data_IF_400887496974
#
_entry.id   IF_400887496974
#
_cell.length_a   1.000
_cell.length_b   1.000
_cell.length_c   1.000
_cell.angle_alpha   90.00
_cell.angle_beta   90.00
_cell.angle_gamma   90.00
#
_symmetry.space_group_name_H-M   'P 1'
#
loop_
_entity.id
_entity.type
_entity.pdbx_description
1 polymer ?
#
# COMPACT_ATOMS: atom_id res chain seq x y z
N UNK A 1 -44.43 -5.43 21.14
CA UNK A 1 -43.27 -7.23 21.52
C UNK A 1 -44.00 -7.94 23.22
N UNK A 2 -44.74 -9.06 23.06
CA UNK A 2 -44.43 -9.88 24.30
C UNK A 2 -43.41 -9.94 25.23
N UNK A 3 -43.18 -9.78 26.68
CA UNK A 3 -42.11 -9.73 27.09
C UNK A 3 -41.91 -11.40 26.86
N UNK A 4 -40.64 -11.39 26.33
CA UNK A 4 -40.21 -13.53 26.74
C UNK A 4 -39.83 -13.40 28.51
N UNK A 5 -40.82 -14.71 28.95
CA UNK A 5 -39.78 -14.78 29.88
C UNK A 5 -38.92 -15.60 29.78
N UNK A 6 -37.55 -15.02 30.52
CA UNK A 6 -36.03 -16.09 30.53
C UNK A 6 -36.33 -16.75 31.93
N UNK A 7 -36.59 -17.80 31.98
CA UNK A 7 -36.59 -18.60 32.96
C UNK A 7 -34.70 -19.03 33.28
N UNK A 8 -34.67 -19.12 34.15
CA UNK A 8 -33.07 -18.82 34.89
C UNK A 8 -33.12 -19.81 35.48
N UNK A 9 -32.71 -21.30 35.32
CA UNK A 9 -32.15 -22.42 35.75
C UNK A 9 -31.40 -22.59 37.27
N UNK A 10 -31.79 -22.38 38.54
CA UNK A 10 -30.94 -22.29 39.58
C UNK A 10 -30.29 -23.20 40.27
N UNK A 11 -28.67 -23.42 39.19
CA UNK A 11 -27.74 -24.69 39.40
C UNK A 11 -27.41 -25.34 40.66
N UNK A 12 -27.79 -25.15 41.65
CA UNK A 12 -27.73 -25.50 43.42
C UNK A 12 -28.14 -26.78 43.83
N UNK A 13 -28.93 -27.76 42.73
CA UNK A 13 -29.12 -29.18 42.81
C UNK A 13 -28.18 -29.51 42.72
N UNK A 14 -27.04 -29.65 42.43
CA UNK A 14 -26.00 -30.35 42.28
C UNK A 14 -25.35 -31.39 40.36
N UNK A 15 -24.48 -32.10 40.78
CA UNK A 15 -24.57 -33.03 40.27
C UNK A 15 -25.68 -34.20 39.75
N UNK A 16 -26.51 -34.74 38.63
CA UNK A 16 -27.11 -35.69 39.17
C UNK A 16 -26.41 -36.97 38.72
N UNK A 17 -26.68 -37.78 39.90
CA UNK A 17 -25.64 -39.40 39.87
C UNK A 17 -26.59 -40.26 39.37
N UNK A 18 -27.89 -40.04 38.85
CA UNK A 18 -28.87 -40.79 38.55
C UNK A 18 -28.74 -40.78 36.87
N UNK A 19 -29.02 -42.57 36.54
CA UNK A 19 -28.51 -43.05 35.02
C UNK A 19 -29.40 -42.21 34.07
N UNK A 20 -30.53 -42.28 34.15
CA UNK A 20 -31.08 -41.33 33.10
C UNK A 20 -31.47 -40.30 33.42
N UNK A 21 -30.91 -39.61 31.61
CA UNK A 21 -30.73 -38.15 31.41
C UNK A 21 -32.39 -37.53 31.83
N UNK A 22 -33.55 -38.22 31.88
CA UNK A 22 -34.53 -37.73 31.73
C UNK A 22 -34.82 -36.94 33.46
N UNK A 23 -33.61 -38.06 34.47
CA UNK A 23 -34.54 -37.65 35.94
C UNK A 23 -33.46 -36.04 36.60
N UNK A 24 -32.52 -35.50 35.54
CA UNK A 24 -32.70 -34.15 35.92
C UNK A 24 -33.20 -33.15 36.68
N UNK A 25 -33.23 -33.08 37.44
CA UNK A 25 -34.18 -31.68 38.33
C UNK A 25 -33.99 -30.61 37.28
N UNK A 26 -35.02 -29.56 37.76
CA UNK A 26 -34.64 -28.27 36.82
C UNK A 26 -33.12 -27.20 37.45
N UNK A 27 -32.63 -27.42 38.74
CA UNK A 27 -31.82 -27.23 39.13
C UNK A 27 -30.42 -28.33 39.36
N UNK A 28 -30.33 -29.48 38.62
CA UNK A 28 -29.57 -30.38 38.70
C UNK A 28 -28.57 -30.49 37.26
N UNK A 29 -27.20 -30.94 37.58
CA UNK A 29 -26.62 -30.40 36.37
C UNK A 29 -26.28 -32.07 35.32
N UNK A 30 -26.18 -32.47 34.56
CA UNK A 30 -25.71 -33.70 33.70
C UNK A 30 -24.54 -33.77 34.21
N UNK A 31 -23.49 -33.29 33.66
CA UNK A 31 -22.20 -32.96 34.02
C UNK A 31 -21.52 -31.67 34.37
N UNK A 32 -20.67 -32.00 35.78
CA UNK A 32 -19.75 -31.06 35.76
C UNK A 32 -18.29 -31.36 36.28
N UNK A 33 -17.45 -30.50 35.31
CA UNK A 33 -15.87 -31.09 35.18
C UNK A 33 -15.27 -29.49 36.12
N UNK A 34 -14.55 -30.09 37.38
CA UNK A 34 -13.58 -28.90 37.40
C UNK A 34 -14.29 -27.80 38.46
N UNK A 35 -15.62 -28.19 38.39
CA UNK A 35 -16.32 -27.01 39.41
C UNK A 35 -17.31 -27.41 40.70
N UNK A 36 -17.74 -26.99 41.50
CA UNK A 36 -19.10 -27.10 43.10
C UNK A 36 -19.69 -26.11 42.63
N UNK A 37 -20.99 -26.78 43.03
CA UNK A 37 -22.16 -25.54 42.55
C UNK A 37 -22.87 -25.73 44.19
N UNK A 38 -22.22 -25.70 45.29
CA UNK A 38 -22.10 -25.85 46.80
C UNK A 38 -23.28 -24.51 47.59
N UNK A 39 -23.52 -23.65 46.71
CA UNK A 39 -24.01 -22.87 46.96
C UNK A 39 -25.00 -22.04 46.38
N UNK A 40 -25.83 -21.57 46.22
CA UNK A 40 -27.26 -21.19 45.50
C UNK A 40 -26.71 -20.20 44.94
N UNK A 41 -26.88 -20.15 43.55
CA UNK A 41 -26.20 -18.93 42.69
C UNK A 41 -24.83 -18.93 42.36
N UNK A 42 -24.25 -19.93 42.96
CA UNK A 42 -22.76 -19.46 42.63
C UNK A 42 -22.17 -20.71 42.00
N UNK A 43 -21.02 -20.98 41.33
CA UNK A 43 -20.42 -21.99 40.65
C UNK A 43 -18.79 -21.44 41.18
N UNK A 44 -18.44 -22.63 42.33
CA UNK A 44 -17.19 -22.37 42.58
C UNK A 44 -16.28 -23.75 41.58
N UNK A 45 -15.03 -22.85 41.71
CA UNK A 45 -14.31 -23.78 40.84
C UNK A 45 -13.28 -24.62 41.81
N UNK A 46 -13.29 -26.06 41.15
CA UNK A 46 -12.76 -26.68 42.25
C UNK A 46 -11.69 -27.52 41.98
N UNK A 47 -10.35 -28.15 42.55
CA UNK A 47 -8.77 -27.99 42.22
C UNK A 47 -8.28 -27.12 43.69
N UNK A 48 -6.45 -27.74 42.81
CA UNK A 48 -5.74 -27.28 43.92
C UNK A 48 -5.30 -26.39 42.86
N UNK A 49 -5.36 -24.41 42.91
CA UNK A 49 -5.19 -23.54 42.04
C UNK A 49 -3.31 -23.99 41.93
N UNK A 50 -2.86 -23.37 40.65
CA UNK A 50 -1.49 -22.98 40.49
C UNK A 50 -1.65 -21.51 41.22
N UNK A 51 -0.99 -21.14 42.48
CA UNK A 51 -0.78 -20.02 42.94
C UNK A 51 0.63 -19.76 41.99
N UNK A 52 0.64 -18.54 41.04
CA UNK A 52 1.97 -17.57 40.80
C UNK A 52 1.02 -16.35 41.02
N UNK A 53 2.74 -15.54 41.82
CA UNK A 53 2.71 -14.29 41.96
C UNK A 53 2.54 -13.32 40.64
N UNK A 54 1.45 -12.40 40.98
CA UNK A 54 0.41 -11.45 39.61
C UNK A 54 1.95 -10.44 39.95
N UNK A 55 2.15 -10.45 38.60
CA UNK A 55 3.10 -9.56 38.18
C UNK A 55 2.18 -8.00 38.61
N UNK A 56 2.92 -7.02 39.23
CA UNK A 56 2.04 -5.71 39.38
C UNK A 56 2.06 -5.20 41.11
N UNK A 57 1.42 -4.49 41.59
CA UNK A 57 0.80 -3.99 43.03
C UNK A 57 -0.49 -4.68 43.23
N UNK A 58 -1.12 -5.25 42.72
CA UNK A 58 -2.20 -5.78 43.37
C UNK A 58 -3.92 -5.48 42.89
N UNK A 59 -3.48 -4.16 42.56
CA UNK A 59 -5.00 -3.67 42.42
C UNK A 59 -6.02 -3.97 41.44
N UNK A 60 -6.03 -5.34 41.32
CA UNK A 60 -7.16 -6.29 40.95
C UNK A 60 -8.83 -5.95 41.15
N UNK A 61 -9.57 -4.86 40.01
CA UNK A 61 -10.78 -4.43 40.13
C UNK A 61 -11.47 -5.76 40.30
N UNK A 62 -12.51 -6.41 41.33
CA UNK A 62 -13.34 -7.61 41.04
C UNK A 62 -14.32 -7.12 40.40
N UNK A 63 -14.43 -8.70 39.43
CA UNK A 63 -15.32 -8.37 38.26
C UNK A 63 -14.87 -8.15 36.96
N UNK A 64 -13.65 -7.67 37.15
CA UNK A 64 -13.17 -6.58 35.84
C UNK A 64 -11.35 -7.00 35.72
N UNK A 65 -11.53 -6.96 34.71
CA UNK A 65 -9.59 -6.79 34.49
C UNK A 65 -9.07 -7.95 34.31
N UNK A 66 -9.22 -9.21 34.09
CA UNK A 66 -8.49 -9.91 33.62
C UNK A 66 -9.61 -10.88 32.09
N UNK A 67 -8.63 -11.00 31.47
CA UNK A 67 -9.26 -11.66 29.68
C UNK A 67 -8.16 -12.29 29.34
N UNK A 68 -8.82 -13.18 28.60
CA UNK A 68 -7.89 -14.74 27.95
C UNK A 68 -8.61 -14.51 26.26
N UNK A 69 -7.25 -14.51 25.89
CA UNK A 69 -6.70 -14.83 24.34
C UNK A 69 -6.04 -15.82 23.95
N UNK A 70 -5.76 -15.96 22.40
CA UNK A 70 -5.17 -17.10 22.38
C UNK A 70 -4.09 -16.22 21.15
N UNK A 71 -2.67 -16.96 20.50
CA UNK A 71 -2.29 -16.05 19.43
C UNK A 71 -1.23 -17.15 19.39
N UNK A 72 -0.68 -17.17 17.84
CA UNK A 72 -0.15 -18.65 17.10
C UNK A 72 1.65 -17.59 17.28
N UNK A 73 1.62 -16.86 17.87
CA UNK A 73 2.90 -15.82 18.35
C UNK A 73 3.18 -15.85 19.65
N UNK A 74 4.83 -15.44 20.19
CA UNK A 74 4.74 -15.35 21.71
C UNK A 74 5.04 -13.95 21.81
N UNK A 75 4.34 -13.33 22.79
CA UNK A 75 4.89 -11.99 23.42
C UNK A 75 6.35 -12.00 23.43
N UNK A 76 6.99 -12.42 24.02
CA UNK A 76 8.26 -12.22 24.55
C UNK A 76 9.22 -12.35 23.00
N UNK A 77 9.47 -13.22 22.07
CA UNK A 77 10.70 -13.13 21.25
C UNK A 77 10.01 -13.17 19.87
N UNK A 78 8.16 -12.91 19.26
CA UNK A 78 7.67 -13.19 18.11
C UNK A 78 7.65 -14.43 17.80
N UNK A 79 7.80 -15.36 18.21
CA UNK A 79 8.28 -16.63 17.40
C UNK A 79 7.10 -17.09 17.40
N UNK A 80 6.75 -17.89 16.16
CA UNK A 80 5.49 -18.80 16.04
C UNK A 80 5.31 -19.98 16.61
N UNK A 81 4.70 -19.92 17.70
CA UNK A 81 4.47 -20.87 18.45
C UNK A 81 2.88 -20.75 19.47
N UNK A 82 1.89 -21.64 18.91
CA UNK A 82 0.51 -21.46 19.88
C UNK A 82 0.58 -21.53 21.38
N UNK A 83 0.35 -20.07 21.53
CA UNK A 83 0.37 -19.56 23.05
C UNK A 83 -0.81 -18.82 23.54
N UNK A 84 -1.22 -19.24 24.81
CA UNK A 84 -2.48 -18.86 25.67
C UNK A 84 -2.18 -17.68 26.70
N UNK A 85 -2.88 -16.48 26.28
CA UNK A 85 -2.54 -15.46 27.66
C UNK A 85 -3.68 -15.29 28.47
N UNK A 86 -3.43 -15.22 29.37
CA UNK A 86 -4.48 -14.15 30.83
C UNK A 86 -3.73 -12.98 30.62
N UNK A 87 -4.70 -11.92 30.20
CA UNK A 87 -4.39 -10.68 30.59
C UNK A 87 -4.93 -9.73 31.74
N UNK A 88 -4.02 -9.60 32.46
CA UNK A 88 -4.51 -8.69 33.61
C UNK A 88 -4.47 -7.08 33.78
N UNK A 89 -5.22 -6.89 34.32
CA UNK A 89 -5.20 -5.08 34.53
C UNK A 89 -4.98 -4.72 35.84
N UNK A 90 -3.97 -3.71 36.28
CA UNK A 90 -3.62 -3.25 37.39
C UNK A 90 -4.42 -1.50 36.72
N UNK A 91 -5.82 -1.55 37.59
CA UNK A 91 -6.74 -0.26 37.05
C UNK A 91 -6.33 0.82 37.86
N UNK A 92 -5.26 0.60 38.75
CA UNK A 92 -4.77 1.96 40.01
C UNK A 92 -3.69 2.51 39.02
N UNK A 93 -2.59 1.57 38.53
CA UNK A 93 -1.57 2.29 37.97
C UNK A 93 -1.77 1.97 36.41
N UNK A 94 -2.47 1.80 35.97
CA UNK A 94 -2.98 2.15 34.24
C UNK A 94 -2.04 1.11 33.04
N UNK A 95 -1.76 0.32 34.37
CA UNK A 95 -1.02 -1.15 33.52
C UNK A 95 -1.50 -2.52 33.17
N UNK A 96 -1.55 -3.05 31.67
CA UNK A 96 -1.96 -4.20 31.35
C UNK A 96 -0.66 -5.35 31.38
N UNK A 97 -0.84 -6.86 32.37
CA UNK A 97 0.27 -7.36 31.97
C UNK A 97 0.30 -8.86 30.92
N UNK A 98 0.71 -9.20 30.71
CA UNK A 98 0.71 -10.80 30.15
C UNK A 98 1.10 -11.93 30.88
N UNK A 99 0.51 -12.87 31.03
CA UNK A 99 0.88 -13.88 31.41
C UNK A 99 1.01 -14.89 30.61
N UNK A 100 1.77 -15.51 29.56
CA UNK A 100 1.72 -16.72 28.94
C UNK A 100 1.69 -17.94 29.33
N UNK A 101 0.89 -18.62 28.71
CA UNK A 101 1.50 -20.45 28.54
C UNK A 101 1.54 -20.47 27.04
N UNK A 102 3.14 -20.90 26.96
CA UNK A 102 3.32 -21.59 25.57
C UNK A 102 2.96 -22.64 25.04
N UNK A 103 3.13 -23.30 23.67
CA UNK A 103 2.88 -24.93 23.15
C UNK A 103 3.35 -25.65 24.03
N UNK A 104 4.37 -25.78 24.50
CA UNK A 104 5.20 -26.80 25.78
C UNK A 104 4.73 -26.37 27.13
N UNK A 105 3.74 -25.95 27.63
CA UNK A 105 3.01 -25.16 28.72
C UNK A 105 3.96 -24.91 29.67
N UNK A 106 5.19 -24.27 29.47
CA UNK A 106 5.25 -23.30 29.86
C UNK A 106 4.68 -21.85 30.63
N UNK A 107 5.07 -21.48 31.62
CA UNK A 107 4.19 -20.18 32.33
C UNK A 107 5.33 -19.00 32.43
N UNK A 108 5.17 -18.02 31.72
CA UNK A 108 6.16 -16.63 31.84
C UNK A 108 5.48 -15.64 31.68
N UNK A 109 5.50 -14.45 32.73
CA UNK A 109 5.21 -12.99 32.39
C UNK A 109 6.03 -12.37 31.47
N UNK A 110 5.01 -12.31 30.95
CA UNK A 110 5.79 -10.88 29.54
C UNK A 110 6.78 -9.86 30.27
N UNK A 111 8.14 -9.43 29.87
CA UNK A 111 8.80 -8.98 30.59
C UNK A 111 8.13 -7.13 30.51
N UNK A 112 7.81 -6.73 29.54
CA UNK A 112 6.63 -5.57 29.30
C UNK A 112 5.59 -5.66 29.90
N UNK A 113 4.83 -4.38 29.37
CA UNK A 113 3.19 -4.14 29.68
C UNK A 113 2.58 -3.06 28.91
N UNK A 114 1.51 -3.02 28.92
CA UNK A 114 0.68 -2.12 27.78
C UNK A 114 0.59 -1.11 29.01
N UNK A 115 0.91 0.17 28.69
CA UNK A 115 0.68 1.59 29.49
C UNK A 115 -0.82 2.32 28.86
N UNK A 116 -1.79 2.15 29.75
CA UNK A 116 -2.99 3.21 29.42
C UNK A 116 -2.96 4.89 30.21
N UNK A 117 -1.59 5.13 30.68
CA UNK A 117 -1.09 6.42 31.03
C UNK A 117 -1.81 6.90 32.38
N UNK A 118 -2.38 6.10 33.21
CA UNK A 118 -3.28 5.84 35.03
C UNK A 118 -3.78 5.42 34.88
N UNK A 119 -4.55 5.17 36.16
CA UNK A 119 -5.52 4.77 36.59
C UNK A 119 -7.16 4.63 35.23
N UNK A 120 -7.64 3.24 35.23
CA UNK A 120 -8.70 3.18 34.06
C UNK A 120 -9.68 2.04 34.60
N UNK A 121 -10.66 1.97 34.18
CA UNK A 121 -11.35 0.62 34.32
C UNK A 121 -11.52 -0.20 33.05
N UNK A 122 -10.78 -1.33 32.98
CA UNK A 122 -10.48 -2.14 31.90
C UNK A 122 -11.74 -2.51 30.71
N UNK A 123 -11.63 -2.68 29.99
CA UNK A 123 -12.50 -3.01 28.72
C UNK A 123 -11.55 -3.99 27.81
N UNK A 124 -11.75 -5.40 27.51
CA UNK A 124 -10.94 -5.72 26.28
C UNK A 124 -12.04 -6.15 25.39
N UNK A 125 -10.98 -6.49 24.09
CA UNK A 125 -12.06 -6.77 22.98
C UNK A 125 -10.86 -7.87 21.82
N UNK A 126 -10.87 -8.78 21.12
CA UNK A 126 -10.24 -9.95 20.60
C UNK A 126 -10.74 -10.40 19.31
N UNK A 127 -9.99 -9.35 18.24
CA UNK A 127 -10.50 -9.81 17.03
C UNK A 127 -9.72 -10.06 15.83
N UNK A 128 -9.23 -10.36 15.35
CA UNK A 128 -8.67 -10.21 13.79
C UNK A 128 -7.28 -10.81 14.44
N UNK A 129 -7.20 -11.61 15.28
CA UNK A 129 -5.35 -11.13 15.81
C UNK A 129 -4.79 -10.07 16.71
N UNK A 130 -5.84 -9.38 16.83
CA UNK A 130 -5.48 -8.01 17.67
C UNK A 130 -6.80 -7.92 19.02
N UNK A 131 -5.42 -7.81 20.24
CA UNK A 131 -5.89 -7.14 21.39
C UNK A 131 -6.74 -5.71 21.36
N UNK A 132 -7.75 -5.32 21.80
CA UNK A 132 -8.02 -3.99 21.93
C UNK A 132 -8.29 -3.52 23.64
N UNK A 133 -7.90 -2.85 24.41
CA UNK A 133 -7.67 -2.33 25.33
C UNK A 133 -8.52 -1.11 25.46
N UNK A 134 -9.72 -0.75 26.06
CA UNK A 134 -10.71 0.82 26.45
C UNK A 134 -10.66 0.64 27.97
N UNK A 135 -10.86 1.92 28.07
CA UNK A 135 -11.02 2.46 29.52
C UNK A 135 -12.71 2.35 29.18
N UNK A 136 -13.32 1.90 30.11
CA UNK A 136 -14.74 1.93 30.43
C UNK A 136 -14.85 3.67 31.15
N UNK A 137 -14.29 4.36 31.24
CA UNK A 137 -14.60 5.75 31.68
C UNK A 137 -14.38 6.05 30.46
N UNK A 138 -13.77 6.64 29.52
CA UNK A 138 -14.13 7.10 28.25
C UNK A 138 -12.97 8.07 28.61
N UNK A 139 -12.22 8.00 29.47
CA UNK A 139 -11.05 8.90 30.29
C UNK A 139 -9.47 8.82 29.18
N UNK A 140 -9.38 7.77 28.93
CA UNK A 140 -8.16 7.48 28.24
C UNK A 140 -8.07 6.80 26.94
N UNK A 141 -7.31 7.32 26.02
CA UNK A 141 -7.28 6.66 24.96
C UNK A 141 -7.04 4.44 24.70
N UNK A 142 -7.56 4.48 23.98
CA UNK A 142 -7.86 2.92 23.61
C UNK A 142 -6.41 2.14 23.08
N UNK A 143 -5.97 1.52 23.30
CA UNK A 143 -4.53 0.67 23.04
C UNK A 143 -5.00 -0.21 22.47
N UNK A 144 -4.12 -0.25 20.61
CA UNK A 144 -3.99 -2.05 20.25
C UNK A 144 -2.61 -2.48 20.25
N UNK A 145 -2.88 -3.69 20.80
CA UNK A 145 -1.31 -4.67 20.79
C UNK A 145 -2.15 -5.87 19.61
N UNK A 146 -1.07 -6.12 19.19
CA UNK A 146 -1.17 -7.02 17.65
C UNK A 146 0.17 -7.18 17.36
N UNK A 147 0.04 -8.44 16.52
CA UNK A 147 1.49 -8.74 15.74
C UNK A 147 1.57 -7.63 14.30
N UNK A 148 2.39 -7.18 14.05
CA UNK A 148 2.84 -6.26 12.74
C UNK A 148 3.49 -7.60 11.89
N UNK A 149 3.87 -7.79 10.97
CA UNK A 149 4.60 -8.26 10.31
C UNK A 149 4.60 -7.75 8.59
N UNK A 150 4.78 -6.62 8.18
CA UNK A 150 5.05 -5.84 7.00
C UNK A 150 6.30 -6.14 6.39
N UNK A 151 7.14 -6.36 5.35
CA UNK A 151 8.00 -5.94 4.28
C UNK A 151 8.02 -5.04 3.74
N UNK A 152 7.90 -3.81 4.19
CA UNK A 152 8.32 -2.74 3.41
C UNK A 152 9.48 -2.51 2.23
N UNK A 153 9.06 -1.71 1.00
CA UNK A 153 10.11 -1.12 0.34
C UNK A 153 10.65 -2.33 -1.27
N UNK A 154 9.81 -3.00 -1.27
CA UNK A 154 10.45 -4.19 -1.80
C UNK A 154 11.41 -3.81 -2.96
N UNK A 155 12.57 -4.46 -2.82
CA UNK A 155 14.15 -3.68 -4.26
C UNK A 155 13.81 -3.91 -5.58
N UNK A 156 13.39 -5.59 -5.73
CA UNK A 156 13.85 -6.18 -7.15
C UNK A 156 12.60 -7.58 -7.04
N UNK A 157 12.18 -6.89 -8.23
CA UNK A 157 10.73 -8.20 -8.98
C UNK A 157 11.17 -9.84 -8.25
N UNK A 158 12.49 -10.16 -8.90
CA UNK A 158 12.68 -11.51 -8.12
C UNK A 158 12.85 -11.93 -6.66
N UNK A 159 13.41 -11.10 -5.70
CA UNK A 159 13.63 -11.65 -4.68
C UNK A 159 13.04 -11.08 -4.00
N UNK A 160 11.61 -10.75 -3.87
CA UNK A 160 10.73 -10.48 -2.50
C UNK A 160 10.97 -10.17 -1.49
N UNK A 161 12.43 -9.53 -1.25
CA UNK A 161 13.35 -9.00 -0.26
C UNK A 161 13.05 -7.60 0.05
N UNK A 162 12.29 -7.63 1.07
CA UNK A 162 11.90 -5.87 1.58
C UNK A 162 13.03 -5.45 1.84
N UNK A 163 13.02 -4.54 1.94
CA UNK A 163 14.51 -3.61 2.62
C UNK A 163 14.08 -3.18 3.70
N UNK A 164 12.49 -3.21 4.47
CA UNK A 164 12.44 -2.97 5.66
C UNK A 164 11.47 -3.73 6.50
N UNK A 165 12.19 -4.59 7.44
CA UNK A 165 10.90 -5.60 7.93
C UNK A 165 10.55 -4.75 9.44
N UNK A 166 9.41 -5.56 9.52
CA UNK A 166 8.73 -5.46 11.09
C UNK A 166 8.13 -6.32 11.20
N UNK A 167 8.93 -7.09 12.22
CA UNK A 167 8.52 -8.93 12.66
C UNK A 167 7.94 -8.43 14.17
N UNK A 168 7.01 -7.75 14.82
CA UNK A 168 7.08 -7.92 16.21
C UNK A 168 6.01 -7.09 16.68
N UNK A 169 5.36 -7.83 17.79
CA UNK A 169 4.39 -7.25 18.68
C UNK A 169 4.50 -5.83 19.14
N UNK A 170 3.37 -5.11 18.39
CA UNK A 170 3.40 -3.58 18.22
C UNK A 170 2.22 -2.94 19.65
N UNK A 171 2.75 -2.32 20.28
CA UNK A 171 1.58 -1.07 21.42
C UNK A 171 1.83 0.11 20.85
N UNK A 172 0.40 0.38 20.79
CA UNK A 172 -0.05 1.95 20.26
C UNK A 172 -1.02 2.33 20.66
N UNK A 173 -1.34 3.63 20.34
CA UNK A 173 -2.89 3.92 20.62
C UNK A 173 -3.59 3.54 19.13
N UNK A 174 -4.83 2.93 19.72
CA UNK A 174 -6.13 2.68 18.42
C UNK A 174 -6.24 3.41 17.43
N UNK A 175 -6.04 5.22 17.90
CA UNK A 175 -6.23 5.87 16.82
C UNK A 175 -5.11 5.92 15.80
N UNK A 176 -5.78 5.90 14.69
CA UNK A 176 -5.03 6.05 13.40
C UNK A 176 -4.82 7.69 13.41
N UNK A 177 -4.07 7.73 13.17
CA UNK A 177 -2.90 9.08 13.30
C UNK A 177 -2.93 9.55 11.97
N UNK A 178 -2.57 10.93 11.77
CA UNK A 178 -2.36 11.69 10.52
C UNK A 178 -0.55 11.79 10.46
N UNK A 179 -0.46 11.98 9.17
CA UNK A 179 1.30 12.40 9.35
C UNK A 179 1.94 13.23 10.00
N UNK A 180 0.88 14.29 10.26
CA UNK A 180 1.30 15.79 11.03
C UNK A 180 1.09 15.13 12.03
N UNK A 181 0.14 14.38 12.55
CA UNK A 181 0.23 13.51 14.40
C UNK A 181 1.36 12.87 14.23
N UNK A 182 1.62 12.48 13.55
CA UNK A 182 3.02 11.40 13.71
C UNK A 182 4.00 11.89 13.33
N UNK A 183 4.14 13.46 13.71
CA UNK A 183 4.94 14.50 13.39
C UNK A 183 6.20 14.14 12.06
N UNK A 184 5.46 13.93 10.66
CA UNK A 184 6.05 13.52 9.50
C UNK A 184 5.79 14.77 8.75
N UNK A 185 6.55 15.31 8.00
CA UNK A 185 5.75 16.37 7.22
C UNK A 185 5.65 16.03 5.81
N UNK A 186 5.00 16.30 5.16
CA UNK A 186 4.60 15.96 3.58
C UNK A 186 5.05 17.58 2.76
N UNK A 187 5.46 17.15 2.00
CA UNK A 187 5.86 18.30 0.57
C UNK A 187 5.47 17.90 -0.86
N UNK A 188 5.32 18.75 -1.62
CA UNK A 188 4.80 18.88 -2.98
C UNK A 188 6.70 19.10 -3.41
N UNK A 189 7.18 18.64 -4.75
CA UNK A 189 8.15 18.97 -5.36
C UNK A 189 8.10 19.44 -6.56
N UNK A 190 8.24 20.53 -7.10
CA UNK A 190 8.81 20.97 -8.71
C UNK A 190 9.52 19.88 -9.32
N UNK A 191 9.85 18.86 -9.80
CA UNK A 191 10.33 18.05 -10.77
C UNK A 191 10.84 18.45 -12.05
N UNK A 192 10.13 19.63 -12.71
CA UNK A 192 9.93 19.36 -14.12
C UNK A 192 10.93 19.45 -14.96
N UNK A 193 12.18 20.24 -13.70
CA UNK A 193 13.91 20.56 -14.80
C UNK A 193 14.71 19.38 -13.96
N UNK A 194 14.46 18.94 -12.99
CA UNK A 194 15.24 17.77 -12.47
C UNK A 194 14.77 16.85 -11.05
N UNK A 195 15.01 15.70 -10.74
CA UNK A 195 14.87 15.16 -9.53
C UNK A 195 14.85 16.18 -8.16
N UNK A 196 13.74 15.72 -7.14
CA UNK A 196 14.55 16.24 -5.79
C UNK A 196 15.44 15.91 -5.13
N UNK A 197 16.20 17.40 -5.10
CA UNK A 197 18.13 16.86 -4.48
C UNK A 197 17.78 16.38 -3.13
N UNK A 198 18.55 16.43 -2.21
CA UNK A 198 18.97 15.83 -0.93
C UNK A 198 18.85 17.23 0.01
N UNK A 199 18.57 18.50 -0.80
CA UNK A 199 18.25 19.36 0.13
C UNK A 199 16.78 19.90 -0.23
N UNK A 200 16.88 19.19 -1.02
CA UNK A 200 14.88 19.23 -1.16
C UNK A 200 14.04 17.81 -0.33
N UNK A 201 14.62 17.06 -0.47
CA UNK A 201 13.84 15.94 0.11
C UNK A 201 13.74 15.91 1.52
N UNK A 202 14.56 16.83 2.49
CA UNK A 202 14.45 16.72 4.16
C UNK A 202 14.50 15.70 4.55
N UNK A 203 13.75 15.21 5.54
CA UNK A 203 12.93 14.51 6.44
C UNK A 203 11.65 14.40 5.88
N UNK A 204 10.80 12.51 5.81
CA UNK A 204 10.13 12.89 5.12
C UNK A 204 8.93 12.32 4.23
N UNK A 205 7.80 12.74 3.61
CA UNK A 205 7.34 11.85 2.46
C UNK A 205 7.21 13.35 1.61
N UNK A 206 7.94 13.13 0.07
CA UNK A 206 7.90 13.97 -1.05
C UNK A 206 6.80 13.41 -2.11
N UNK A 207 5.94 14.21 -2.09
CA UNK A 207 5.46 13.91 -3.76
C UNK A 207 6.45 14.62 -5.01
N UNK A 208 6.81 14.15 -5.74
CA UNK A 208 7.53 15.27 -7.08
C UNK A 208 6.29 14.49 -8.25
N UNK A 209 6.64 16.11 -8.86
CA UNK A 209 5.67 16.06 -10.50
C UNK A 209 6.28 16.53 -11.13
N UNK A 210 5.90 16.27 -12.30
CA UNK A 210 6.66 16.74 -13.65
C UNK A 210 4.95 17.11 -14.90
N UNK A 211 5.34 18.88 -15.32
CA UNK A 211 4.38 19.55 -15.99
C UNK A 211 4.94 19.32 -17.39
N UNK A 212 3.58 18.65 -18.04
CA UNK A 212 4.21 18.93 -19.59
C UNK A 212 3.12 19.43 -20.38
N UNK A 213 2.63 19.88 -21.28
CA UNK A 213 1.88 20.89 -22.12
C UNK A 213 1.08 19.69 -22.48
N UNK A 214 -0.15 20.46 -23.17
CA UNK A 214 -0.81 18.97 -23.86
C UNK A 214 -1.80 18.17 -23.19
N UNK A 215 -2.02 18.89 -21.71
CA UNK A 215 -2.89 17.90 -20.90
C UNK A 215 -4.10 18.96 -20.60
N UNK A 216 -5.26 18.46 -19.98
CA UNK A 216 -6.52 19.15 -19.17
C UNK A 216 -6.65 19.86 -17.65
N UNK A 217 -5.01 19.58 -17.26
CA UNK A 217 -5.08 20.34 -15.95
C UNK A 217 -4.63 21.67 -15.68
N UNK A 218 -5.86 22.33 -15.25
CA UNK A 218 -5.55 24.01 -15.48
C UNK A 218 -6.15 24.59 -14.19
N UNK A 219 -5.51 25.28 -13.23
CA UNK A 219 -6.09 25.64 -12.28
C UNK A 219 -4.32 25.60 -11.24
N UNK A 220 -5.09 26.18 -9.77
CA UNK A 220 -3.79 26.22 -8.77
C UNK A 220 -4.61 24.81 -7.91
N UNK A 221 -3.68 23.80 -7.68
CA UNK A 221 -4.31 22.70 -6.58
C UNK A 221 -3.32 22.54 -5.48
N UNK A 222 -3.83 22.15 -4.49
CA UNK A 222 -3.74 21.64 -2.95
C UNK A 222 -3.43 20.36 -3.00
N UNK A 223 -2.60 19.73 -2.40
CA UNK A 223 -2.43 17.96 -2.09
C UNK A 223 -2.82 18.07 -0.68
N UNK A 224 -3.24 16.66 -0.22
CA UNK A 224 -3.29 15.93 0.85
C UNK A 224 -2.86 14.90 0.87
N UNK A 225 -2.43 14.12 1.67
CA UNK A 225 -1.70 12.73 2.35
C UNK A 225 -2.61 12.11 3.52
N UNK A 226 -2.54 10.61 3.13
CA UNK A 226 -3.30 10.02 4.49
C UNK A 226 -2.66 8.48 4.60
N UNK A 227 -2.04 8.22 5.88
CA UNK A 227 -1.70 6.50 5.99
C UNK A 227 -2.18 5.48 6.01
N UNK A 228 -2.15 4.77 4.76
CA UNK A 228 -2.90 3.67 4.82
C UNK A 228 -2.53 2.47 5.49
N UNK A 229 -3.53 2.22 7.02
CA UNK A 229 -2.75 1.36 8.18
C UNK A 229 -2.90 -0.31 7.43
N UNK A 230 -2.62 -1.05 8.12
CA UNK A 230 -3.42 -2.65 7.95
C UNK A 230 -4.29 -2.70 8.14
N UNK A 231 -4.63 -3.76 7.27
CA UNK A 231 -6.25 -3.79 6.79
C UNK A 231 -6.89 -2.77 5.83
N UNK A 232 -5.89 -1.82 5.06
CA UNK A 232 -6.81 -1.05 4.36
C UNK A 232 -7.60 -0.23 5.29
N UNK A 233 -6.98 0.19 6.37
CA UNK A 233 -7.72 1.51 7.40
C UNK A 233 -7.24 2.82 6.81
N UNK A 234 -7.77 3.85 6.55
CA UNK A 234 -6.84 5.40 6.20
C UNK A 234 -7.01 6.42 7.19
N UNK A 235 -5.88 6.44 7.40
CA UNK A 235 -6.12 7.40 8.60
C UNK A 235 -6.28 8.83 7.66
N UNK A 236 -6.41 10.01 8.84
CA UNK A 236 -6.66 11.36 8.98
C UNK A 236 -5.54 12.08 8.08
N UNK A 237 -5.99 12.88 6.93
CA UNK A 237 -5.23 13.33 5.89
C UNK A 237 -3.75 14.31 6.40
N UNK A 238 -3.06 14.80 6.36
CA UNK A 238 -2.40 15.74 6.02
C UNK A 238 -1.80 16.76 5.11
N UNK A 239 -2.37 17.54 4.72
CA UNK A 239 -2.40 18.84 3.63
C UNK A 239 -0.95 19.04 3.68
N UNK A 240 -0.64 18.98 2.23
CA UNK A 240 1.23 19.95 1.96
C UNK A 240 0.43 21.30 2.13
N UNK A 241 1.63 21.93 2.45
CA UNK A 241 1.29 23.69 2.58
C UNK A 241 1.98 23.86 0.90
N UNK A 242 2.82 23.21 -0.10
CA UNK A 242 2.82 24.04 -1.34
C UNK A 242 1.46 23.64 -2.24
N UNK A 243 1.17 24.82 -3.02
CA UNK A 243 0.56 24.58 -4.35
C UNK A 243 1.33 24.86 -5.61
N UNK A 244 0.54 23.85 -6.62
CA UNK A 244 0.95 23.73 -8.07
C UNK A 244 -0.29 24.14 -8.76
N UNK A 245 0.51 25.31 -9.54
CA UNK A 245 -0.19 25.82 -10.37
C UNK A 245 0.10 25.36 -12.38
N UNK A 246 -1.53 25.19 -12.61
CA UNK A 246 -1.35 24.72 -14.04
C UNK A 246 -1.60 25.18 -15.17
N UNK A 247 -2.11 25.06 -16.03
CA UNK A 247 -2.22 25.75 -17.54
C UNK A 247 -2.15 24.57 -18.50
N UNK A 248 -3.10 24.01 -19.21
CA UNK A 248 -3.48 22.82 -20.24
C UNK A 248 -2.32 22.11 -20.01
N UNK A 249 -1.55 21.61 -18.76
CA UNK A 249 -1.02 20.90 -18.15
C UNK A 249 -1.48 19.05 -17.90
N UNK A 250 -0.62 18.30 -18.71
CA UNK A 250 -0.43 16.78 -18.13
C UNK A 250 0.56 16.80 -16.55
N UNK A 251 -0.35 15.97 -15.61
CA UNK A 251 0.72 15.87 -14.75
C UNK A 251 1.38 14.66 -14.69
N UNK A 252 2.41 14.27 -14.27
CA UNK A 252 3.05 12.88 -13.79
C UNK A 252 3.71 13.08 -12.18
N UNK A 253 3.55 12.01 -11.49
CA UNK A 253 3.97 12.32 -10.12
C UNK A 253 4.92 11.18 -9.75
N UNK A 254 5.44 10.81 -8.45
CA UNK A 254 6.23 10.08 -8.15
C UNK A 254 6.39 10.03 -6.38
N UNK A 255 6.39 9.31 -5.62
CA UNK A 255 6.56 9.70 -4.30
C UNK A 255 7.88 8.93 -3.88
N UNK A 256 8.28 9.83 -3.00
CA UNK A 256 9.92 9.54 -2.26
C UNK A 256 9.51 9.62 -0.49
N UNK A 257 9.96 8.45 -0.31
CA UNK A 257 9.62 8.50 1.40
C UNK A 257 11.12 8.72 1.66
N UNK A 258 11.59 9.90 2.71
CA UNK A 258 13.19 9.77 3.03
C UNK A 258 13.42 9.24 4.61
N UNK A 259 14.15 8.54 4.84
CA UNK A 259 14.37 7.87 5.96
C UNK A 259 15.54 9.26 6.68
N UNK A 260 15.12 9.08 8.07
CA UNK A 260 15.93 10.27 9.28
C UNK A 260 17.69 10.29 8.93
N UNK A 261 17.51 8.39 9.48
CA UNK A 261 19.41 8.32 9.63
C UNK A 261 19.55 6.88 9.44
N UNK A 262 20.44 6.67 8.23
CA UNK A 262 20.61 4.84 7.93
C UNK A 262 19.98 4.24 6.86
N UNK A 263 20.82 3.29 6.56
CA UNK A 263 20.06 2.59 5.65
C UNK A 263 18.39 1.96 5.50
N UNK A 264 18.29 2.29 4.69
CA UNK A 264 16.36 1.58 5.12
C UNK A 264 16.28 -0.18 5.46
N UNK A 265 17.51 -0.92 5.39
CA UNK A 265 17.89 -1.54 5.77
C UNK A 265 17.94 -1.74 7.79
N UNK A 266 17.75 -1.16 8.53
CA UNK A 266 18.06 -1.16 9.86
C UNK A 266 16.27 -1.43 10.17
N UNK A 267 16.38 -3.21 11.04
CA UNK A 267 14.63 -3.31 11.71
C UNK A 267 13.96 -3.21 12.52
N UNK A 268 14.50 -1.73 13.25
CA UNK A 268 13.75 -1.35 14.21
C UNK A 268 12.85 -0.51 13.91
N UNK A 269 12.43 0.62 14.28
CA UNK A 269 10.98 1.21 13.99
C UNK A 269 10.45 1.85 12.37
N UNK A 270 9.28 1.76 11.95
CA UNK A 270 8.78 2.47 10.81
C UNK A 270 9.22 3.96 10.53
N UNK A 271 9.66 3.83 9.50
CA UNK A 271 10.50 5.37 8.77
C UNK A 271 9.33 6.46 9.18
N UNK A 272 7.96 6.35 8.88
CA UNK A 272 7.13 6.92 8.93
C UNK A 272 5.70 7.07 10.65
N UNK A 273 6.64 6.12 11.33
CA UNK A 273 5.91 6.68 13.33
C UNK A 273 5.19 5.82 13.68
N UNK A 274 4.51 5.40 12.83
CA UNK A 274 3.72 3.92 13.08
C UNK A 274 3.81 2.67 12.21
N UNK A 275 4.54 1.29 12.92
CA UNK A 275 4.86 0.36 12.38
C UNK A 275 3.49 -0.32 11.90
N UNK A 276 1.92 0.24 11.52
CA UNK A 276 0.97 -0.46 11.25
C UNK A 276 0.56 0.38 9.90
N UNK A 277 1.48 1.33 9.48
CA UNK A 277 1.30 1.62 8.45
C UNK A 277 1.82 0.99 6.85
N UNK A 278 1.11 0.53 5.32
CA UNK A 278 1.48 0.09 4.44
C UNK A 278 1.26 0.58 3.28
N UNK A 279 0.87 1.62 3.28
CA UNK A 279 1.06 2.56 2.48
C UNK A 279 0.57 4.12 2.45
N UNK A 280 0.26 4.96 1.24
CA UNK A 280 0.17 6.21 1.47
C UNK A 280 -1.07 6.30 0.24
N UNK A 281 -1.97 7.20 0.63
CA UNK A 281 -3.46 7.95 -0.27
C UNK A 281 -3.18 9.21 -0.20
N UNK A 282 -3.15 9.91 -1.58
CA UNK A 282 -2.74 10.98 -2.09
C UNK A 282 -3.98 11.61 -2.49
N UNK A 283 -4.30 13.05 -1.74
CA UNK A 283 -5.94 13.71 -2.67
C UNK A 283 -5.42 14.80 -3.21
N UNK A 284 -5.99 15.40 -3.95
CA UNK A 284 -5.99 16.64 -4.34
C UNK A 284 -7.07 17.44 -4.43
N UNK A 285 -7.20 18.78 -4.51
CA UNK A 285 -8.22 19.79 -4.36
C UNK A 285 -7.40 21.48 -5.39
N UNK A 286 -8.81 21.35 -6.28
CA UNK A 286 -8.66 23.29 -6.74
C UNK A 286 -9.09 24.16 -5.85
N UNK A 287 -7.66 25.05 -5.78
CA UNK A 287 -7.45 26.12 -4.39
C UNK A 287 -9.15 26.67 -4.70
N UNK A 288 -9.83 27.04 -2.93
CA UNK A 288 -10.79 27.48 -3.20
C UNK A 288 -11.55 26.59 -2.99
N UNK A 289 -11.64 25.11 -3.38
CA UNK A 289 -12.86 23.82 -3.00
C UNK A 289 -12.47 23.33 -1.68
N UNK A 290 -13.65 22.53 -1.23
CA UNK A 290 -13.76 22.18 0.38
C UNK A 290 -13.33 20.54 0.00
N UNK A 291 -13.44 20.13 -1.35
CA UNK A 291 -13.32 18.71 -1.50
C UNK A 291 -12.33 18.50 -1.99
N UNK A 292 -11.91 17.26 -1.72
CA UNK A 292 -10.84 16.46 -1.91
C UNK A 292 -10.76 15.57 -3.22
N UNK A 293 -10.38 14.99 -3.93
CA UNK A 293 -10.68 13.88 -5.02
C UNK A 293 -9.56 13.00 -4.67
N UNK A 294 -9.96 11.86 -4.79
CA UNK A 294 -8.33 10.56 -4.56
C UNK A 294 -7.64 10.79 -6.32
N UNK A 295 -6.30 10.72 -5.52
CA UNK A 295 -5.41 10.82 -6.98
C UNK A 295 -4.77 9.66 -7.37
N UNK A 296 -4.29 9.24 -6.16
CA UNK A 296 -3.53 7.65 -6.53
C UNK A 296 -3.11 7.31 -5.12
N UNK A 297 -3.16 6.00 -4.99
CA UNK A 297 -2.49 5.31 -3.51
C UNK A 297 -1.47 4.68 -4.09
N UNK A 298 0.05 4.63 -3.54
CA UNK A 298 1.23 4.11 -3.25
C UNK A 298 1.06 2.86 -2.30
N UNK A 299 1.26 1.96 -2.69
CA UNK A 299 1.71 0.68 -1.84
C UNK A 299 3.16 0.77 -1.73
N UNK A 300 3.62 0.51 -0.10
CA UNK A 300 4.84 0.71 0.17
C UNK A 300 5.45 -0.88 0.53
N UNK A 301 4.56 -1.95 0.71
CA UNK A 301 4.88 -3.13 0.79
C UNK A 301 5.34 -3.55 -0.39
N UNK A 302 4.92 -3.60 -2.04
CA UNK A 302 4.78 -3.69 -3.17
C UNK A 302 5.24 -2.65 -4.03
N UNK A 303 4.98 -1.22 -3.61
CA UNK A 303 5.48 -0.56 -4.84
C UNK A 303 5.03 -0.10 -6.13
N UNK A 304 5.63 0.02 -7.00
CA UNK A 304 5.06 -0.09 -8.78
C UNK A 304 5.64 -1.19 -9.39
N UNK A 305 5.17 -0.70 -10.75
CA UNK A 305 5.45 -1.68 -11.53
C UNK A 305 7.11 -2.49 -11.22
N UNK A 306 8.26 -1.30 -11.15
CA UNK A 306 9.42 -1.78 -10.20
C UNK A 306 10.10 -1.48 -9.25
N UNK A 307 8.68 -2.01 -8.68
CA UNK A 307 8.81 -1.99 -7.23
C UNK A 307 9.44 -0.48 -6.36
N UNK A 308 10.71 -0.83 -5.32
CA UNK A 308 10.83 0.07 -4.81
C UNK A 308 12.34 0.47 -5.21
N UNK A 309 12.64 1.78 -5.34
CA UNK A 309 13.92 2.13 -5.83
C UNK A 309 14.96 2.80 -4.83
N UNK A 310 16.24 2.74 -4.23
CA UNK A 310 16.93 3.46 -3.60
C UNK A 310 17.09 4.71 -4.89
N UNK A 311 16.87 6.15 -3.62
CA UNK A 311 17.18 7.34 -4.71
C UNK A 311 18.06 7.66 -3.48
N UNK A 312 19.44 8.13 -4.35
CA UNK A 312 20.03 9.58 -3.63
C UNK A 312 20.03 10.82 -4.02
N UNK A 313 19.48 11.82 -3.39
CA UNK A 313 19.58 12.85 -3.89
C UNK A 313 20.60 14.25 -4.29
N UNK A 314 21.81 13.12 -3.93
CA UNK A 314 22.90 13.84 -4.64
C UNK A 314 23.57 13.21 -5.65
N UNK A 315 23.16 12.15 -6.28
CA UNK A 315 23.73 11.69 -7.68
C UNK A 315 22.43 11.24 -8.50
N UNK A 316 21.24 11.29 -8.20
CA UNK A 316 20.04 10.40 -8.75
C UNK A 316 19.58 12.12 -9.37
N UNK A 317 19.83 12.96 -9.06
CA UNK A 317 18.95 14.21 -9.51
C UNK A 317 18.73 14.48 -11.39
N UNK A 318 19.29 13.88 -12.04
CA UNK A 318 19.08 14.27 -13.32
C UNK A 318 18.67 12.43 -13.74
N UNK A 319 18.35 11.53 -12.95
CA UNK A 319 17.65 10.32 -13.13
C UNK A 319 16.34 9.93 -13.53
N UNK A 320 15.65 9.33 -14.22
CA UNK A 320 14.81 9.05 -15.05
C UNK A 320 14.02 10.69 -15.98
N UNK A 321 15.13 11.67 -15.91
CA UNK A 321 14.52 13.01 -17.07
C UNK A 321 15.32 12.23 -18.13
N UNK A 322 14.26 12.29 -19.01
CA UNK A 322 14.90 12.34 -20.07
C UNK A 322 15.37 13.95 -21.14
N UNK A 323 17.00 13.76 -20.78
CA UNK A 323 17.83 14.71 -21.39
C UNK A 323 18.15 13.93 -22.77
N UNK A 324 17.66 14.52 -23.93
CA UNK A 324 18.12 14.16 -25.00
C UNK A 324 17.06 14.72 -26.29
N UNK A 325 17.41 14.20 -27.13
CA UNK A 325 16.49 14.17 -28.29
C UNK A 325 15.41 13.26 -28.73
N UNK A 326 13.85 13.86 -29.01
CA UNK A 326 13.23 13.14 -29.80
C UNK A 326 12.37 13.56 -31.08
N UNK A 327 12.60 12.69 -32.04
CA UNK A 327 12.67 13.40 -33.08
C UNK A 327 11.77 12.48 -34.28
N UNK A 328 10.97 13.37 -35.29
CA UNK A 328 10.67 12.64 -36.18
C UNK A 328 11.29 12.77 -37.53
N UNK A 329 12.45 12.25 -38.11
CA UNK A 329 13.68 12.62 -38.24
C UNK A 329 13.34 12.79 -40.05
N UNK A 330 12.30 12.12 -41.07
CA UNK A 330 11.80 11.90 -42.26
C UNK A 330 10.45 12.19 -41.86
N UNK A 331 10.07 12.31 -43.23
CA UNK A 331 8.41 12.08 -43.46
C UNK A 331 8.59 10.18 -43.88
N UNK A 332 7.15 9.84 -43.25
CA UNK A 332 6.92 8.38 -43.66
C UNK A 332 7.47 7.61 -45.26
N UNK A 333 8.08 6.56 -44.95
CA UNK A 333 9.01 5.93 -46.15
C UNK A 333 8.29 6.20 -47.52
N UNK A 334 6.94 5.97 -47.29
CA UNK A 334 6.10 6.17 -48.38
C UNK A 334 4.81 7.59 -48.06
N UNK A 335 4.72 8.35 -48.67
CA UNK A 335 3.78 9.56 -48.57
C UNK A 335 2.35 9.22 -49.39
N UNK A 336 1.68 8.08 -49.88
CA UNK A 336 1.09 7.56 -50.36
C UNK A 336 -0.34 7.12 -49.31
N UNK A 337 -1.37 7.67 -49.69
CA UNK A 337 -2.83 7.65 -48.67
C UNK A 337 -3.00 5.45 -48.19
N UNK A 338 -3.33 5.56 -47.51
CA UNK A 338 -3.39 4.26 -46.56
C UNK A 338 -2.36 3.12 -47.13
N UNK A 339 -0.98 3.77 -47.27
CA UNK A 339 -0.10 2.54 -47.87
C UNK A 339 0.19 2.11 -46.23
N UNK A 340 0.87 0.87 -46.12
CA UNK A 340 1.44 0.38 -44.71
C UNK A 340 3.07 0.71 -44.97
N UNK A 341 3.79 1.64 -44.37
CA UNK A 341 4.86 2.40 -44.30
C UNK A 341 5.69 2.59 -42.85
N UNK A 342 7.20 3.12 -42.74
CA UNK A 342 7.97 3.17 -41.51
C UNK A 342 7.77 4.99 -41.45
N UNK A 343 7.67 5.22 -40.13
CA UNK A 343 8.21 6.25 -40.02
C UNK A 343 9.40 6.41 -39.14
N UNK A 344 10.39 6.99 -39.20
CA UNK A 344 11.90 6.89 -38.59
C UNK A 344 11.70 7.57 -37.46
N UNK A 345 11.50 7.24 -36.20
CA UNK A 345 11.72 8.12 -35.00
C UNK A 345 13.33 7.44 -34.71
N UNK A 346 13.82 9.53 -34.41
CA UNK A 346 15.35 9.12 -33.38
C UNK A 346 15.07 9.83 -32.15
N UNK A 347 15.41 9.07 -31.02
CA UNK A 347 15.82 8.77 -29.75
C UNK A 347 17.03 9.01 -29.38
N UNK A 348 17.51 9.69 -28.59
CA UNK A 348 18.55 10.19 -28.37
C UNK A 348 18.54 10.55 -26.43
N UNK A 349 19.16 9.47 -25.29
CA UNK A 349 19.52 9.66 -24.01
C UNK A 349 20.50 10.21 -23.28
N UNK A 350 20.76 11.24 -22.92
CA UNK A 350 22.22 11.64 -21.94
C UNK A 350 21.96 11.47 -20.50
N UNK A 351 20.78 11.14 -20.32
CA UNK A 351 20.24 11.38 -18.78
C UNK A 351 20.95 9.81 -18.15
N UNK A 352 21.57 9.83 -17.26
CA UNK A 352 21.50 8.53 -16.03
C UNK A 352 20.35 8.04 -15.55
N UNK A 353 19.91 6.65 -15.28
CA UNK A 353 19.07 6.01 -14.45
C UNK A 353 17.81 5.35 -15.63
N UNK A 354 18.63 5.30 -16.77
CA UNK A 354 18.14 4.77 -17.71
C UNK A 354 18.43 3.14 -18.20
N UNK A 355 19.78 2.77 -17.36
CA UNK A 355 19.93 0.97 -17.81
C UNK A 355 19.04 0.72 -17.65
N UNK A 356 18.41 -0.16 -18.03
CA UNK A 356 17.83 -1.48 -17.97
C UNK A 356 16.14 -1.37 -18.04
N UNK A 357 15.95 0.69 -18.13
CA UNK A 357 14.45 0.22 -18.63
C UNK A 357 13.86 0.06 -20.17
N UNK A 358 12.51 0.06 -19.78
CA UNK A 358 11.99 -0.50 -21.16
C UNK A 358 11.33 0.55 -21.11
N UNK A 359 10.43 1.15 -22.31
CA UNK A 359 9.24 2.01 -22.72
C UNK A 359 8.58 1.77 -23.62
N UNK A 360 8.01 3.07 -24.37
CA UNK A 360 7.32 2.51 -25.52
C UNK A 360 7.45 4.17 -26.32
N UNK A 361 7.28 4.42 -27.88
CA UNK A 361 7.25 5.46 -28.49
C UNK A 361 5.68 5.03 -28.85
N UNK A 362 4.62 5.74 -28.58
CA UNK A 362 3.86 6.59 -28.98
C UNK A 362 3.55 7.36 -29.85
N UNK A 363 3.26 6.68 -31.32
CA UNK A 363 3.23 7.37 -32.35
C UNK A 363 1.56 8.11 -32.70
N UNK A 364 1.75 9.59 -32.91
CA UNK A 364 0.34 9.70 -33.34
C UNK A 364 0.26 10.92 -34.79
N UNK A 365 -0.40 10.44 -35.30
CA UNK A 365 -1.12 11.22 -37.03
C UNK A 365 -1.45 9.99 -38.18
N UNK A 366 -1.06 8.57 -37.93
CA UNK A 366 -1.22 7.47 -38.93
C UNK A 366 -3.04 7.03 -38.84
N UNK A 367 -3.15 6.49 -39.58
CA UNK A 367 -4.74 5.84 -40.22
C UNK A 367 -5.23 5.51 -38.83
N UNK A 368 -4.40 4.11 -38.15
CA UNK A 368 -4.53 4.05 -37.01
C UNK A 368 -3.67 4.83 -35.79
N UNK A 369 -4.37 5.39 -35.10
CA UNK A 369 -3.60 6.89 -34.29
C UNK A 369 -4.15 5.84 -32.70
N UNK A 370 -3.56 6.27 -31.32
CA UNK A 370 -2.57 6.00 -31.50
C UNK A 370 -1.52 4.55 -31.86
N UNK A 371 -0.20 4.37 -32.49
CA UNK A 371 0.63 3.50 -32.63
C UNK A 371 1.44 3.13 -31.53
N UNK A 372 1.78 2.13 -30.80
CA UNK A 372 2.09 2.02 -29.53
C UNK A 372 3.94 1.00 -30.26
N UNK A 373 4.53 1.06 -30.09
CA UNK A 373 5.88 0.33 -30.34
C UNK A 373 6.60 0.03 -29.27
N UNK A 374 7.28 -1.06 -28.86
CA UNK A 374 7.83 -1.28 -27.61
C UNK A 374 9.19 -1.08 -28.02
N UNK A 375 9.82 -0.37 -27.07
CA UNK A 375 11.55 -0.20 -26.95
C UNK A 375 11.69 -1.20 -25.67
N UNK A 376 12.67 -2.11 -25.81
CA UNK A 376 13.48 -3.23 -25.02
C UNK A 376 14.81 -2.49 -24.50
N UNK A 377 15.03 -1.08 -24.32
CA UNK A 377 16.05 -0.28 -23.97
C UNK A 377 15.66 1.21 -24.44
N UNK A 378 15.33 2.27 -22.94
CA UNK A 378 15.86 3.26 -23.18
C UNK A 378 17.00 3.87 -23.71
N UNK A 379 17.83 3.22 -24.51
CA UNK A 379 19.24 3.86 -25.09
C UNK A 379 19.02 4.45 -26.51
N UNK A 380 19.81 5.38 -26.93
CA UNK A 380 19.99 6.23 -27.78
C UNK A 380 19.86 5.12 -29.17
N UNK A 381 19.00 5.35 -29.99
CA UNK A 381 18.25 4.51 -31.38
C UNK A 381 17.72 5.42 -32.03
N UNK A 382 17.68 4.83 -33.72
CA UNK A 382 16.79 4.90 -34.33
C UNK A 382 15.76 3.62 -34.41
N UNK A 383 14.75 4.15 -34.58
CA UNK A 383 13.52 3.38 -35.10
C UNK A 383 12.65 3.18 -35.76
N UNK A 384 12.46 2.17 -36.63
CA UNK A 384 11.64 2.05 -37.88
C UNK A 384 9.79 1.70 -37.28
N UNK A 385 9.57 3.14 -36.63
CA UNK A 385 8.02 2.41 -36.40
C UNK A 385 7.18 2.08 -37.37
N UNK A 386 6.49 1.05 -37.71
CA UNK A 386 5.68 0.80 -38.96
C UNK A 386 4.35 1.75 -38.60
N UNK A 387 3.91 1.88 -39.59
CA UNK A 387 2.43 2.69 -39.86
C UNK A 387 1.68 2.70 -40.83
N UNK A 388 0.40 3.12 -40.78
CA UNK A 388 -0.70 2.55 -42.12
C UNK A 388 -0.69 4.59 -42.32
N UNK A 389 -0.52 5.04 -43.41
CA UNK A 389 -0.74 6.63 -43.94
C UNK A 389 -2.34 7.05 -43.71
N UNK A 390 -2.91 7.97 -43.33
CA UNK A 390 -3.79 8.25 -43.37
C UNK A 390 -4.62 8.48 -44.74
N UNK A 391 -5.52 9.36 -44.49
CA UNK A 391 -6.52 9.76 -45.84
C UNK A 391 -5.80 11.17 -46.53
N UNK A 392 -5.58 11.13 -48.06
CA UNK A 392 -4.82 12.59 -48.70
C UNK A 392 -4.92 13.70 -47.66
N UNK A 393 -4.31 14.74 -48.31
CA UNK A 393 -3.94 16.03 -47.59
C UNK A 393 -2.76 16.44 -46.38
N UNK A 394 -2.64 17.44 -45.83
CA UNK A 394 -2.30 17.92 -44.79
C UNK A 394 -2.49 16.99 -43.72
N UNK A 395 -1.30 16.20 -42.78
CA UNK A 395 -1.80 15.61 -41.55
C UNK A 395 0.08 15.78 -41.25
N UNK A 396 -0.68 16.10 -39.30
CA UNK A 396 0.34 16.63 -38.26
C UNK A 396 0.56 15.03 -37.88
N UNK A 397 1.65 14.47 -37.54
CA UNK A 397 2.59 13.46 -36.90
C UNK A 397 2.82 14.35 -35.20
N UNK A 398 3.34 13.29 -34.71
CA UNK A 398 4.26 13.66 -33.47
C UNK A 398 4.54 12.50 -33.22
N UNK A 399 5.54 11.96 -32.23
CA UNK A 399 5.51 10.65 -31.56
C UNK A 399 6.07 11.53 -29.63
N UNK A 400 5.64 10.39 -29.24
CA UNK A 400 6.02 10.80 -27.37
C UNK A 400 6.54 9.50 -27.15
N UNK A 401 7.66 9.33 -26.41
CA UNK A 401 8.27 8.62 -25.39
C UNK A 401 7.65 8.27 -23.95
N UNK A 402 7.25 7.04 -23.85
CA UNK A 402 6.43 6.66 -22.72
C UNK A 402 7.61 5.71 -21.86
N UNK A 403 7.40 5.86 -20.51
CA UNK A 403 8.48 4.86 -19.71
C UNK A 403 7.55 3.63 -19.63
N UNK A 404 7.69 2.58 -19.11
CA UNK A 404 7.50 1.75 -18.71
C UNK A 404 5.80 1.28 -18.10
N UNK A 405 5.41 2.67 -17.15
CA UNK A 405 4.22 2.84 -16.50
C UNK A 405 3.32 3.94 -17.34
N UNK A 406 3.77 4.24 -18.70
CA UNK A 406 3.18 5.17 -19.84
C UNK A 406 3.26 6.57 -19.71
N UNK A 407 4.20 6.72 -18.92
CA UNK A 407 4.33 8.02 -18.42
C UNK A 407 5.00 8.63 -19.43
N UNK A 408 4.69 9.94 -19.48
CA UNK A 408 5.16 10.79 -20.90
C UNK A 408 6.37 11.36 -20.08
N UNK A 409 7.62 10.53 -20.95
CA UNK A 409 9.37 11.55 -20.88
C UNK A 409 9.64 12.48 -21.61
N UNK A 410 8.81 12.02 -22.88
CA UNK A 410 9.43 12.97 -23.85
C UNK A 410 8.51 13.31 -25.28
N UNK A 411 8.04 14.79 -25.87
CA UNK A 411 7.06 14.86 -27.08
C UNK A 411 8.04 15.36 -28.11
N UNK A 412 8.05 14.81 -29.53
CA UNK A 412 8.53 15.51 -30.48
C UNK A 412 8.15 16.95 -30.75
N UNK A 413 8.98 17.24 -31.85
CA UNK A 413 8.04 18.93 -32.13
C UNK A 413 6.92 17.81 -33.71
N UNK A 414 5.58 18.83 -33.28
CA UNK A 414 4.76 18.12 -34.53
C UNK A 414 5.23 18.07 -35.60
N UNK A 415 5.26 17.26 -36.58
CA UNK A 415 5.19 17.80 -38.24
C UNK A 415 4.36 17.21 -38.80
N UNK A 416 4.36 18.28 -39.96
CA UNK A 416 3.54 18.38 -40.83
C UNK A 416 3.76 17.96 -42.22
N UNK A 417 2.83 16.88 -42.74
CA UNK A 417 3.41 15.60 -44.02
C UNK A 417 2.20 15.82 -44.55
N UNK A 418 2.60 16.23 -46.10
CA UNK A 418 1.15 15.99 -47.22
C UNK A 418 1.41 14.74 -47.61
N UNK A 419 -0.20 14.06 -47.10
CA UNK A 419 -0.01 12.68 -47.76
C UNK A 419 -1.14 13.15 -49.67
N UNK A 420 0.03 12.28 -50.63
CA UNK A 420 -0.70 11.95 -51.94
C UNK A 420 -1.51 11.03 -51.91
N UNK A 421 -2.46 11.28 -52.53
CA UNK A 421 -3.76 10.45 -52.77
C UNK A 421 -3.36 9.35 -53.37
N UNK A 422 -3.06 7.95 -53.36
CA UNK A 422 -2.83 6.85 -53.56
C UNK A 422 -3.79 6.18 -54.74
N UNK A 423 -5.40 6.20 -54.39
CA UNK A 423 -6.44 6.22 -55.30
C UNK A 423 -6.55 4.65 -54.70
N UNK A 424 -5.79 4.51 -53.18
CA UNK A 424 -6.66 3.47 -52.59
C UNK A 424 -8.20 3.57 -51.92
N UNK A 425 -8.98 2.37 -51.72
CA UNK A 425 -9.73 2.83 -51.06
C UNK A 425 -9.47 3.23 -49.45
N UNK A 426 -10.51 3.45 -48.46
CA UNK A 426 -9.61 3.44 -47.15
C UNK A 426 -9.88 1.95 -46.69
N UNK A 427 -8.87 1.51 -45.83
CA UNK A 427 -8.93 -0.02 -45.49
C UNK A 427 -10.18 -0.21 -44.77
N UNK A 428 -10.89 -0.82 -44.93
CA UNK A 428 -11.79 -1.59 -43.98
C UNK A 428 -11.63 -1.19 -42.71
N UNK A 429 -12.39 -0.36 -42.25
CA UNK A 429 -11.68 0.24 -40.26
C UNK A 429 -11.79 -1.33 -39.32
N UNK A 430 -10.59 -0.76 -38.87
CA UNK A 430 -10.15 -1.54 -37.66
C UNK A 430 -11.69 -1.28 -36.70
N UNK A 431 -12.51 -1.98 -36.65
CA UNK A 431 -13.79 -1.67 -35.89
C UNK A 431 -13.14 -1.12 -34.67
N UNK A 432 -13.33 0.13 -33.87
CA UNK A 432 -12.96 0.63 -32.93
C UNK A 432 -13.57 -0.09 -31.66
N UNK A 433 -14.47 -2.06 -31.79
CA UNK A 433 -14.98 -2.67 -31.10
C UNK A 433 -14.04 -3.87 -31.41
N UNK A 434 -13.18 -4.30 -32.49
CA UNK A 434 -12.13 -5.19 -32.34
C UNK A 434 -11.29 -5.03 -31.47
N UNK A 435 -11.13 -6.04 -30.37
CA UNK A 435 -10.10 -5.96 -29.50
C UNK A 435 -8.14 -5.85 -29.88
N UNK A 436 -8.28 -7.12 -31.16
CA UNK A 436 -7.55 -7.47 -32.03
C UNK A 436 -6.77 -6.17 -32.81
N UNK A 437 -7.13 -4.56 -33.10
CA UNK A 437 -6.86 -3.50 -34.07
C UNK A 437 -5.79 -2.54 -33.29
N UNK A 438 -5.34 -2.89 -32.01
CA UNK A 438 -4.36 -1.97 -31.09
C UNK A 438 -3.05 -3.32 -31.77
N UNK A 439 -2.64 -2.79 -33.12
CA UNK A 439 -1.31 -3.22 -32.97
C UNK A 439 -0.29 -3.50 -32.44
N UNK A 440 -0.08 -3.61 -30.68
CA UNK A 440 0.99 -3.46 -30.29
C UNK A 440 2.51 -4.21 -31.22
N UNK A 441 3.42 -3.35 -31.53
CA UNK A 441 3.86 -4.04 -32.80
C UNK A 441 5.99 -3.93 -31.83
N UNK A 442 6.08 -5.80 -32.14
CA UNK A 442 7.20 -5.58 -31.13
C UNK A 442 8.33 -5.50 -31.83
N UNK A 443 9.62 -5.26 -31.16
CA UNK A 443 11.18 -4.73 -31.87
C UNK A 443 11.41 -6.54 -32.18
N UNK A 444 11.57 -6.99 -33.93
CA UNK A 444 11.70 -8.16 -33.82
C UNK A 444 13.48 -8.26 -33.77
N UNK A 445 14.10 -7.81 -33.16
CA UNK A 445 15.66 -7.28 -33.53
C UNK A 445 16.25 -8.24 -32.56
N UNK A 446 15.72 -9.66 -31.87
CA UNK A 446 16.33 -11.06 -31.34
C UNK A 446 16.48 -11.40 -32.25
N UNK A 447 17.65 -11.85 -33.35
CA UNK A 447 17.85 -13.37 -34.23
C UNK A 447 17.79 -14.51 -33.86
N UNK A 448 17.02 -14.99 -32.43
CA UNK A 448 16.94 -15.98 -31.61
C UNK A 448 15.83 -16.43 -32.17
N UNK A 449 14.56 -15.93 -32.43
CA UNK A 449 13.37 -16.06 -32.57
C UNK A 449 12.59 -16.81 -33.86
N UNK A 450 13.38 -17.17 -34.58
CA UNK A 450 13.28 -17.82 -35.89
C UNK A 450 13.01 -19.27 -36.10
N UNK A 451 12.74 -19.85 -34.79
CA UNK A 451 12.60 -21.32 -34.92
C UNK A 451 11.52 -21.57 -33.69
N UNK A 452 10.18 -21.48 -34.07
CA UNK A 452 9.12 -22.58 -33.72
C UNK A 452 8.37 -22.61 -34.74
N UNK A 453 8.17 -23.19 -35.77
CA UNK A 453 7.43 -23.46 -36.10
C UNK A 453 7.31 -24.79 -37.78
N UNK A 454 7.36 -25.97 -36.45
CA UNK A 454 6.52 -27.23 -36.87
C UNK A 454 5.83 -28.36 -35.93
N UNK A 455 4.94 -28.92 -35.94
CA UNK A 455 4.32 -30.19 -35.49
C UNK A 455 3.43 -30.21 -34.77
N UNK A 456 2.65 -30.67 -35.21
CA UNK A 456 0.27 -30.87 -34.72
C UNK A 456 0.36 -30.21 -33.56
#
# INVERSE_FOLDING_TARGET
>A
MPKKSLNINPFHGGLNEHSDARDIAHQELSAVENVAVADIGKVNLIGRGYQDSVKGTGHLKPGVGAFRFASDRQVTDASESPSQYLVVADGLNGYVYFYEKDSDGALSWWSSNISMGGAFSPTYYYADGILRVHDGDFTRSSKWFGYVDSGLYQEAANSNTPIHTITKFVTTDQKLKSFGDLSKTVAIRDATTANPSDANLGTHLNLAYWLSEGGSWSGIYEFGFAPVYKGGQEGPMTEASDQVVMFEHKLSIQLYVTTASHSPDDDDDHDLGDDRIVGVNVYFRENGNQDYFFLKSFDLEQGGKDRWLKYNGGTHTAYGFHAGTLALNADPASTSSYASTTMTVTFSNTASGFTGRTGFLRLIGGQVTPVYFRLTSLATANHSVPIINPGPGSRVFMVQLLDEDFNILKESAKRTVTISDSGSAVPPDLDPNDPTGFSMVEDSGDPADQYEGSGI
#
